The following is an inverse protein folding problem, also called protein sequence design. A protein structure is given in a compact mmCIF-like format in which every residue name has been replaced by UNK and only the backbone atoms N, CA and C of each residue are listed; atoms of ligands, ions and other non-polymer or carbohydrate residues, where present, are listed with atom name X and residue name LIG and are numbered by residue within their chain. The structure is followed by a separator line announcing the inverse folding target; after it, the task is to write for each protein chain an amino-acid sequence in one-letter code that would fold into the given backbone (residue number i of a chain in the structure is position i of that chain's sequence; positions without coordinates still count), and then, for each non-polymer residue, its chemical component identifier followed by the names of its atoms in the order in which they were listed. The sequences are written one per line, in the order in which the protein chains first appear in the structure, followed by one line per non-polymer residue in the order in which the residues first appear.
data_IF_394284887689
#
_entry.id   IF_394284887689
#
_cell.length_a   1.000
_cell.length_b   1.000
_cell.length_c   1.000
_cell.angle_alpha   90.00
_cell.angle_beta   90.00
_cell.angle_gamma   90.00
#
_symmetry.space_group_name_H-M   'P 1'
#
loop_
_entity.id
_entity.type
_entity.pdbx_description
1 polymer ?
#
# COMPACT_ATOMS: atom_id res chain seq x y z
N UNK A 1 -21.69 -36.73 26.87
CA UNK A 1 -22.28 -35.32 25.21
C UNK A 1 -21.37 -35.08 24.79
N UNK A 2 -20.92 -35.22 23.61
CA UNK A 2 -20.48 -34.57 22.85
C UNK A 2 -21.10 -33.48 21.99
N UNK A 3 -21.35 -32.26 21.89
CA UNK A 3 -21.54 -31.10 20.56
C UNK A 3 -20.23 -30.35 20.30
N UNK A 4 -19.35 -30.52 19.47
CA UNK A 4 -19.41 -30.62 18.16
C UNK A 4 -19.32 -28.85 17.97
N UNK A 5 -18.70 -28.43 17.60
CA UNK A 5 -17.91 -27.52 16.49
C UNK A 5 -18.23 -26.36 15.60
N UNK A 6 -17.40 -25.33 15.66
CA UNK A 6 -17.20 -25.12 13.90
C UNK A 6 -18.37 -23.58 14.16
N UNK A 7 -17.86 -22.43 14.49
CA UNK A 7 -18.01 -21.44 13.54
C UNK A 7 -16.85 -20.22 13.63
N UNK A 8 -15.94 -20.94 13.99
CA UNK A 8 -14.17 -19.73 13.69
C UNK A 8 -14.11 -19.71 11.86
N UNK A 9 -14.17 -20.46 11.20
CA UNK A 9 -13.73 -20.50 9.47
C UNK A 9 -14.18 -19.47 9.17
N UNK A 10 -15.31 -18.79 9.47
CA UNK A 10 -16.02 -17.75 8.64
C UNK A 10 -14.82 -16.15 9.21
N UNK A 11 -14.89 -16.03 10.56
CA UNK A 11 -14.29 -15.25 11.65
C UNK A 11 -12.94 -14.88 11.30
N UNK A 12 -11.77 -16.20 10.85
CA UNK A 12 -10.30 -16.14 10.80
C UNK A 12 -10.41 -15.27 9.09
N UNK A 13 -11.25 -16.30 8.71
CA UNK A 13 -11.17 -15.26 7.03
C UNK A 13 -11.51 -13.57 7.03
N UNK A 14 -12.20 -13.36 8.00
CA UNK A 14 -12.34 -12.08 7.63
C UNK A 14 -11.29 -11.01 8.59
N UNK A 15 -10.83 -11.76 9.78
CA UNK A 15 -9.59 -11.45 10.40
C UNK A 15 -8.20 -11.32 9.76
N UNK A 16 -7.83 -12.44 9.02
CA UNK A 16 -6.57 -12.29 8.33
C UNK A 16 -7.13 -11.45 6.79
N UNK A 17 -7.99 -11.51 6.45
CA UNK A 17 -8.46 -10.26 5.67
C UNK A 17 -8.30 -8.62 5.71
N UNK A 18 -8.61 -8.70 7.51
CA UNK A 18 -8.11 -6.94 7.69
C UNK A 18 -6.76 -6.65 7.80
N UNK A 19 -6.04 -7.60 7.85
CA UNK A 19 -4.47 -7.39 8.27
C UNK A 19 -4.11 -7.00 6.77
N UNK A 20 -4.85 -6.97 5.61
CA UNK A 20 -4.15 -6.88 4.26
C UNK A 20 -5.35 -5.49 4.01
N UNK A 21 -5.74 -5.25 4.98
CA UNK A 21 -7.25 -4.19 4.47
C UNK A 21 -6.76 -2.43 4.90
N UNK A 22 -5.16 -2.05 4.82
CA UNK A 22 -4.33 -1.03 4.51
C UNK A 22 -4.84 -0.76 2.87
N UNK A 23 -4.95 -2.02 1.84
CA UNK A 23 -5.16 -1.45 0.68
C UNK A 23 -6.48 -1.40 -0.11
N UNK A 24 -7.50 -1.35 0.61
CA UNK A 24 -8.90 -0.65 0.06
C UNK A 24 -9.02 0.57 0.89
N UNK A 25 -7.84 1.42 0.79
CA UNK A 25 -8.34 2.42 1.55
C UNK A 25 -7.98 3.64 0.12
N UNK A 26 -9.18 3.68 -0.87
CA UNK A 26 -9.28 4.48 -1.66
C UNK A 26 -10.04 5.48 -2.31
N UNK A 27 -10.05 6.86 -2.60
CA UNK A 27 -10.90 7.72 -2.04
C UNK A 27 -11.95 7.70 -2.62
N UNK A 28 -12.28 6.50 -4.11
CA UNK A 28 -13.48 6.43 -4.87
C UNK A 28 -13.57 5.01 -4.94
N UNK A 29 -13.27 4.06 -3.09
CA UNK A 29 -14.28 2.99 -2.92
C UNK A 29 -14.70 3.52 -1.08
N UNK A 30 -16.13 2.87 -1.38
CA UNK A 30 -17.02 3.29 0.09
C UNK A 30 -15.90 2.19 1.03
N UNK A 31 -15.90 3.34 2.02
CA UNK A 31 -15.02 3.37 3.08
C UNK A 31 -15.71 1.85 4.13
N UNK A 32 -15.16 1.05 4.12
CA UNK A 32 -15.62 0.26 5.22
C UNK A 32 -15.08 0.08 6.65
N UNK A 33 -16.27 0.53 7.68
CA UNK A 33 -15.94 0.99 8.95
C UNK A 33 -16.03 0.15 10.05
N UNK A 34 -16.58 -1.15 9.79
CA UNK A 34 -17.01 -2.35 10.63
C UNK A 34 -18.13 -3.01 10.29
N UNK A 35 -17.96 -4.16 11.08
CA UNK A 35 -19.49 -5.33 11.02
C UNK A 35 -19.92 -5.99 12.35
N UNK A 36 -21.01 -5.96 12.92
CA UNK A 36 -21.40 -6.74 13.59
C UNK A 36 -22.19 -7.70 13.23
N UNK A 37 -22.29 -9.01 14.01
CA UNK A 37 -22.80 -10.36 13.68
C UNK A 37 -23.26 -10.54 15.23
N UNK A 38 -24.78 -10.96 14.96
CA UNK A 38 -25.70 -12.08 15.84
C UNK A 38 -25.71 -12.94 15.29
N UNK A 39 -26.84 -13.87 15.64
CA UNK A 39 -26.89 -15.44 15.39
C UNK A 39 -27.92 -15.33 14.07
N UNK A 40 -28.48 -14.47 13.54
CA UNK A 40 -29.54 -14.48 12.56
C UNK A 40 -29.23 -13.05 11.64
N UNK A 41 -27.95 -12.14 11.91
CA UNK A 41 -27.96 -11.00 11.13
C UNK A 41 -26.52 -11.25 11.04
N UNK A 42 -25.53 -10.40 9.88
CA UNK A 42 -24.67 -9.60 9.68
C UNK A 42 -24.82 -8.14 9.16
N UNK A 43 -24.16 -7.28 10.08
CA UNK A 43 -24.49 -6.01 9.66
C UNK A 43 -22.91 -5.57 9.14
N UNK A 44 -23.17 -4.64 7.88
CA UNK A 44 -22.35 -3.82 7.50
C UNK A 44 -21.91 -2.12 7.74
N UNK A 45 -21.34 -1.84 8.44
CA UNK A 45 -21.24 -0.67 8.89
C UNK A 45 -20.05 -0.05 7.77
N UNK A 46 -20.63 0.95 6.63
CA UNK A 46 -20.29 1.62 5.42
C UNK A 46 -20.21 2.70 5.56
N UNK A 47 -18.99 4.11 5.11
CA UNK A 47 -19.09 5.09 4.91
C UNK A 47 -20.35 5.39 3.78
N UNK A 48 -21.03 6.73 4.64
CA UNK A 48 -22.35 6.91 4.27
C UNK A 48 -22.42 8.09 2.81
N UNK A 49 -22.46 7.22 1.84
CA UNK A 49 -22.83 7.73 0.23
C UNK A 49 -23.91 8.74 0.52
N UNK A 50 -23.46 10.50 0.58
CA UNK A 50 -24.08 11.00 0.15
C UNK A 50 -24.99 11.36 -1.43
N UNK A 51 -26.26 12.08 -1.36
CA UNK A 51 -27.09 11.68 -2.99
C UNK A 51 -27.26 10.37 -3.29
N UNK A 52 -27.20 9.20 -2.69
CA UNK A 52 -27.99 7.70 -2.86
C UNK A 52 -27.32 7.64 -4.09
N UNK A 53 -27.89 6.51 -4.80
CA UNK A 53 -27.25 5.94 -5.90
C UNK A 53 -26.98 6.63 -7.49
N UNK A 54 -26.38 6.36 -7.81
CA UNK A 54 -25.36 7.06 -9.48
C UNK A 54 -25.98 6.75 -10.13
N UNK A 55 -27.11 6.44 -10.36
CA UNK A 55 -28.16 5.57 -11.67
C UNK A 55 -28.84 6.63 -11.74
N UNK A 56 -29.66 6.78 -10.17
CA UNK A 56 -30.52 8.01 -9.81
C UNK A 56 -30.51 8.52 -9.99
N UNK A 57 -29.47 9.82 -9.73
CA UNK A 57 -29.07 10.70 -10.16
C UNK A 57 -28.60 10.66 -11.33
N UNK A 58 -28.13 10.13 -12.08
CA UNK A 58 -28.35 10.51 -13.59
C UNK A 58 -29.62 10.04 -14.42
N UNK A 59 -30.76 9.27 -13.47
CA UNK A 59 -31.87 9.76 -14.66
C UNK A 59 -32.30 10.98 -14.31
N UNK A 60 -32.65 11.33 -13.47
CA UNK A 60 -32.95 12.65 -12.47
C UNK A 60 -32.66 14.09 -12.87
N UNK A 61 -31.00 13.57 -13.37
CA UNK A 61 -30.61 15.14 -14.19
C UNK A 61 -31.01 15.13 -15.81
N UNK A 62 -31.63 14.29 -16.27
CA UNK A 62 -32.24 13.93 -17.61
C UNK A 62 -31.01 13.39 -18.53
N UNK A 63 -30.37 12.76 -18.16
CA UNK A 63 -29.31 12.51 -19.28
C UNK A 63 -27.94 12.12 -18.70
N UNK A 64 -26.65 12.16 -19.43
CA UNK A 64 -25.27 12.22 -18.24
C UNK A 64 -25.29 13.94 -17.64
N UNK A 65 -23.85 13.70 -16.63
CA UNK A 65 -23.89 14.69 -15.79
C UNK A 65 -23.72 15.70 -16.72
N UNK A 66 -23.64 16.97 -16.31
CA UNK A 66 -23.19 18.12 -17.02
C UNK A 66 -22.01 18.13 -17.05
N UNK A 67 -20.80 18.91 -18.04
CA UNK A 67 -19.63 18.48 -18.33
C UNK A 67 -18.75 19.18 -17.53
N UNK A 68 -19.61 20.02 -16.35
CA UNK A 68 -18.83 20.65 -15.41
C UNK A 68 -18.89 19.75 -13.83
N UNK A 69 -19.76 19.03 -13.93
CA UNK A 69 -19.51 18.35 -12.77
C UNK A 69 -18.34 16.94 -13.65
N UNK A 70 -18.67 16.12 -14.28
CA UNK A 70 -17.68 15.47 -15.02
C UNK A 70 -16.51 15.79 -15.30
N UNK A 71 -16.32 17.21 -15.64
CA UNK A 71 -14.86 17.76 -15.29
C UNK A 71 -14.32 17.89 -14.04
N UNK A 72 -15.28 17.66 -13.11
CA UNK A 72 -14.64 18.27 -11.71
C UNK A 72 -14.18 16.98 -11.12
N UNK A 73 -14.92 15.92 -11.33
CA UNK A 73 -14.04 14.56 -11.22
C UNK A 73 -12.93 14.53 -11.76
N UNK A 74 -13.03 14.37 -13.05
CA UNK A 74 -11.38 14.81 -14.25
C UNK A 74 -10.33 15.60 -13.39
N UNK A 75 -10.38 16.88 -12.74
CA UNK A 75 -9.72 17.60 -12.41
C UNK A 75 -9.00 17.24 -11.32
N UNK A 76 -9.94 16.63 -10.59
CA UNK A 76 -9.23 15.45 -8.96
C UNK A 76 -7.80 14.94 -9.57
N UNK A 77 -7.85 14.10 -10.40
CA UNK A 77 -7.11 12.71 -11.22
C UNK A 77 -5.47 13.74 -11.57
N UNK A 78 -5.61 14.70 -12.62
CA UNK A 78 -3.88 14.74 -13.13
C UNK A 78 -3.36 15.55 -12.16
N UNK A 79 -3.69 16.33 -11.01
CA UNK A 79 -2.93 16.64 -10.18
C UNK A 79 -2.53 15.63 -9.34
N UNK A 80 -3.19 14.79 -8.61
CA UNK A 80 -2.83 13.72 -7.79
C UNK A 80 -1.74 13.10 -8.16
N UNK A 81 -1.75 12.28 -9.87
CA UNK A 81 -1.01 11.63 -10.57
C UNK A 81 0.42 12.17 -10.68
N UNK A 82 0.50 13.15 -10.65
CA UNK A 82 1.67 14.04 -10.84
C UNK A 82 2.19 14.08 -9.51
N UNK A 83 1.75 14.24 -8.35
CA UNK A 83 2.07 14.12 -7.33
C UNK A 83 2.48 12.73 -6.62
N UNK A 84 1.87 11.73 -6.99
CA UNK A 84 2.67 10.04 -7.05
C UNK A 84 3.64 9.63 -7.97
N UNK A 85 3.14 10.46 -9.03
CA UNK A 85 4.75 9.99 -9.72
C UNK A 85 5.73 10.62 -9.32
N UNK A 86 5.85 11.81 -8.55
CA UNK A 86 6.61 12.87 -8.22
C UNK A 86 7.06 11.87 -7.16
N UNK A 87 6.71 11.23 -6.30
CA UNK A 87 7.17 10.59 -4.88
C UNK A 87 7.68 8.98 -5.51
N UNK A 88 7.30 8.71 -6.64
CA UNK A 88 7.77 6.58 -7.11
C UNK A 88 9.25 7.47 -7.91
N UNK A 89 9.26 8.71 -8.19
CA UNK A 89 10.70 9.48 -8.56
C UNK A 89 11.89 9.56 -7.58
N UNK A 90 11.11 10.10 -6.49
CA UNK A 90 12.29 10.37 -5.32
C UNK A 90 12.38 9.23 -4.41
N UNK A 91 11.59 8.14 -4.14
CA UNK A 91 11.87 6.69 -3.93
C UNK A 91 13.15 5.97 -4.94
N UNK A 92 12.90 6.25 -6.26
CA UNK A 92 14.09 5.56 -6.82
C UNK A 92 15.41 6.51 -6.81
N UNK A 93 15.43 7.43 -6.59
CA UNK A 93 16.70 8.49 -6.19
C UNK A 93 17.65 7.64 -5.09
N UNK A 94 16.53 7.71 -4.10
CA UNK A 94 17.17 7.18 -2.94
C UNK A 94 17.62 5.84 -2.74
N UNK A 95 16.82 5.09 -3.46
CA UNK A 95 17.64 3.84 -3.87
C UNK A 95 18.83 3.68 -4.30
N UNK A 96 19.11 4.27 -5.45
CA UNK A 96 20.49 4.58 -5.97
C UNK A 96 21.21 5.02 -5.37
N UNK A 97 20.91 6.04 -4.36
CA UNK A 97 22.42 6.56 -3.85
C UNK A 97 22.81 5.49 -2.48
N UNK A 98 21.64 5.06 -1.84
CA UNK A 98 22.12 3.92 -0.86
C UNK A 98 22.88 2.88 -1.43
N UNK A 99 22.28 2.41 -3.03
CA UNK A 99 23.47 1.22 -3.56
C UNK A 99 24.51 1.66 -4.16
N UNK A 100 25.11 3.01 -4.17
CA UNK A 100 26.42 3.59 -4.57
C UNK A 100 26.99 3.80 -3.25
N UNK A 101 26.54 4.12 -1.46
CA UNK A 101 26.72 3.77 -0.72
C UNK A 101 27.26 2.65 0.12
N UNK A 102 26.58 1.87 -0.11
CA UNK A 102 26.91 0.44 0.04
C UNK A 102 27.80 -0.56 -0.82
N UNK A 103 28.07 0.12 -2.36
CA UNK A 103 28.90 -0.57 -3.40
C UNK A 103 30.23 0.32 -2.89
N UNK A 104 29.94 1.32 -2.40
CA UNK A 104 31.29 2.49 -2.11
C UNK A 104 32.42 1.51 -0.66
N UNK A 105 31.00 1.87 0.01
CA UNK A 105 31.84 0.76 0.83
C UNK A 105 31.91 -0.62 1.24
N UNK A 106 32.04 -1.39 0.39
CA UNK A 106 32.25 -2.72 0.19
C UNK A 106 33.27 -3.10 -0.65
N UNK A 107 33.56 -1.74 -1.82
CA UNK A 107 35.10 -1.79 -2.49
C UNK A 107 35.67 -1.30 -1.44
N UNK A 108 36.13 -0.19 -0.31
CA UNK A 108 36.85 0.13 0.45
C UNK A 108 36.70 -0.69 1.47
N UNK A 109 36.36 -1.54 2.00
CA UNK A 109 36.44 -2.66 3.01
C UNK A 109 37.02 -3.75 2.16
N UNK A 110 37.13 -4.31 1.05
CA UNK A 110 37.62 -5.26 0.35
C UNK A 110 38.88 -4.59 0.16
N UNK A 111 39.64 -3.21 -0.22
CA UNK A 111 40.35 -2.65 -0.76
C UNK A 111 41.55 -3.00 0.76
N UNK A 112 40.93 -2.83 2.03
CA UNK A 112 41.14 -2.58 3.54
C UNK A 112 42.16 -3.85 3.68
N UNK A 113 40.70 -5.03 3.39
CA UNK A 113 41.05 -6.16 3.60
C UNK A 113 42.47 -6.99 2.86
N UNK A 114 42.34 -6.39 1.98
CA UNK A 114 43.86 -6.98 0.80
C UNK A 114 45.17 -6.20 1.35
N UNK A 115 44.47 -4.81 1.57
CA UNK A 115 46.27 -4.76 2.32
C UNK A 115 46.50 -4.78 3.96
N UNK A 116 45.39 -5.28 4.56
CA UNK A 116 46.04 -5.88 5.89
C UNK A 116 46.62 -7.65 5.35
N UNK A 117 46.13 -8.23 4.43
CA UNK A 117 46.61 -9.32 4.36
C UNK A 117 48.29 -9.14 3.57
N UNK A 118 48.19 -8.26 3.00
CA UNK A 118 49.53 -8.11 2.45
C UNK A 118 50.63 -7.59 3.64
N UNK A 119 50.09 -6.95 4.15
CA UNK A 119 50.82 -6.57 5.77
C UNK A 119 51.28 -7.72 6.33
N UNK A 120 50.44 -9.02 7.29
CA UNK A 120 50.72 -9.70 7.34
C UNK A 120 51.42 -10.71 6.80
N UNK A 121 51.28 -11.04 5.46
CA UNK A 121 52.89 -11.32 4.48
C UNK A 121 54.06 -11.20 4.73
N UNK A 122 54.24 -9.78 4.59
CA UNK A 122 55.56 -9.77 4.77
C UNK A 122 56.18 -9.54 6.11
N UNK A 123 55.62 -9.40 7.10
CA UNK A 123 55.81 -9.65 8.57
C UNK A 123 56.60 -11.02 8.48
N UNK A 124 55.46 -12.16 7.96
CA UNK A 124 55.76 -13.85 8.12
C UNK A 124 56.97 -13.59 7.49
N UNK A 125 57.99 -12.87 6.23
CA UNK A 125 58.60 -13.39 5.92
C UNK A 125 60.04 -12.66 6.31
N UNK A 126 60.14 -11.77 6.67
CA UNK A 126 60.83 -10.92 7.44
C UNK A 126 61.80 -11.76 8.61
N UNK A 127 60.81 -12.21 9.60
CA UNK A 127 61.68 -13.29 10.49
C UNK A 127 62.15 -14.60 10.07
#
# INVERSE_FOLDING_TARGET
MQTEEHCDSGCEMLAAHYQKKKLLLHPNIVRFLGSLEDSTSLLFVLQYANRGTLRQRLRDAGGPLPEEEAAAVSHYTPQQQQQQQQQQQQQQQQQQQQQQQHDSSAAAAAAAAAAAAAAATAAATAA
#
